data_IF_403951122521
#
_entry.id   IF_403951122521
#
_cell.length_a   1.000
_cell.length_b   1.000
_cell.length_c   1.000
_cell.angle_alpha   90.00
_cell.angle_beta   90.00
_cell.angle_gamma   90.00
#
_symmetry.space_group_name_H-M   'P 1'
#
loop_
_entity.id
_entity.type
_entity.pdbx_description
1 polymer ?
#
# COMPACT_ATOMS: atom_id res chain seq x y z
N UNK A 1 2.65 1.22 -0.10
CA UNK A 1 1.61 1.72 -0.13
C UNK A 1 1.86 3.44 0.00
N UNK A 2 0.92 4.17 -0.19
CA UNK A 2 1.01 5.56 -0.32
C UNK A 2 -0.83 6.09 0.46
N UNK A 3 -0.46 7.00 1.47
CA UNK A 3 -2.08 7.27 1.73
C UNK A 3 -2.57 8.13 0.85
N UNK A 4 -4.00 7.98 0.28
CA UNK A 4 -4.72 8.43 -0.79
C UNK A 4 -4.77 10.02 -0.20
N UNK A 5 -4.29 11.05 -0.99
CA UNK A 5 -4.84 12.49 -0.58
C UNK A 5 -4.19 13.15 0.59
N UNK A 6 -2.70 12.69 1.23
CA UNK A 6 -2.05 12.91 2.26
C UNK A 6 -1.78 14.57 2.25
N UNK A 7 -1.44 14.57 1.31
CA UNK A 7 -0.88 16.41 1.49
C UNK A 7 -2.58 17.37 1.13
N UNK A 8 -4.21 16.59 1.19
CA UNK A 8 -4.85 17.61 1.68
C UNK A 8 -5.14 17.26 2.93
N UNK A 9 -4.92 16.91 3.75
CA UNK A 9 -5.31 16.14 4.78
C UNK A 9 -4.35 17.45 5.95
N UNK A 10 -3.10 17.26 5.30
CA UNK A 10 -1.76 18.14 6.00
C UNK A 10 -2.85 19.79 5.76
N UNK A 11 -3.10 19.91 4.62
CA UNK A 11 -3.32 21.41 4.43
C UNK A 11 -4.69 21.73 4.69
N UNK A 12 -5.41 20.65 5.17
CA UNK A 12 -6.59 21.12 6.13
C UNK A 12 -6.70 21.15 7.76
N UNK A 13 -5.50 20.43 7.98
CA UNK A 13 -5.97 19.77 9.67
C UNK A 13 -4.29 20.35 9.86
N UNK A 14 -3.10 20.37 9.52
CA UNK A 14 -2.04 20.60 9.70
C UNK A 14 -0.88 19.43 9.70
N UNK A 15 0.04 19.49 9.82
CA UNK A 15 1.24 18.40 10.06
C UNK A 15 1.08 17.73 11.36
N UNK A 16 0.62 18.08 12.56
CA UNK A 16 0.35 17.48 13.59
C UNK A 16 -0.91 16.46 13.27
N UNK A 17 -1.81 16.80 12.84
CA UNK A 17 -3.05 15.71 12.74
C UNK A 17 -2.33 15.03 11.36
N UNK A 18 -1.72 15.11 10.85
CA UNK A 18 -1.09 14.15 9.59
C UNK A 18 -0.06 13.33 10.24
N UNK A 19 0.65 13.92 10.96
CA UNK A 19 1.28 12.58 12.05
C UNK A 19 0.34 11.44 12.65
N UNK A 20 -0.44 12.22 13.43
CA UNK A 20 -1.41 11.54 14.08
C UNK A 20 -2.50 10.02 13.05
N UNK A 21 -2.81 10.79 11.83
CA UNK A 21 -3.29 9.74 10.63
C UNK A 21 -1.88 8.38 10.30
N UNK A 22 -0.55 9.02 9.99
CA UNK A 22 0.59 8.19 9.99
C UNK A 22 0.61 7.07 10.87
N UNK A 23 0.83 7.48 12.08
CA UNK A 23 0.53 6.42 13.44
C UNK A 23 0.06 5.59 13.61
N UNK A 24 -1.59 5.75 12.64
CA UNK A 24 -2.70 5.39 13.08
C UNK A 24 -2.49 4.13 12.31
N UNK A 25 -2.03 4.52 10.55
CA UNK A 25 -2.54 4.09 9.50
C UNK A 25 -0.91 2.88 10.06
N UNK A 26 0.33 3.35 10.09
CA UNK A 26 1.29 1.98 10.76
C UNK A 26 0.70 0.98 11.84
N UNK A 27 -0.18 1.35 12.64
CA UNK A 27 -0.35 0.61 13.42
C UNK A 27 -1.37 -0.43 12.45
N UNK A 28 -2.66 -0.30 12.21
CA UNK A 28 -3.82 -0.79 11.12
C UNK A 28 -3.12 -1.75 10.91
N UNK A 29 -1.80 -1.12 9.86
CA UNK A 29 -0.83 -2.47 8.72
C UNK A 29 -0.41 -3.53 9.82
N UNK A 30 0.10 -3.04 10.84
CA UNK A 30 1.10 -4.04 11.75
C UNK A 30 0.50 -4.81 12.19
N UNK A 31 -0.88 -4.42 12.72
CA UNK A 31 -2.02 -5.65 13.24
C UNK A 31 -2.24 -6.84 12.01
N UNK A 32 -2.15 -6.34 11.06
CA UNK A 32 -2.60 -7.47 9.73
C UNK A 32 -1.33 -8.11 9.35
N UNK A 33 -0.31 -7.58 10.00
CA UNK A 33 0.69 -8.38 9.35
C UNK A 33 1.26 -9.56 10.13
N UNK A 34 1.93 -10.74 9.59
CA UNK A 34 2.28 -11.93 10.86
C UNK A 34 3.37 -10.96 11.12
N UNK A 35 3.93 -12.07 12.03
CA UNK A 35 5.23 -12.14 13.08
C UNK A 35 6.63 -11.78 12.29
N UNK A 36 6.23 -12.34 11.01
CA UNK A 36 7.59 -12.65 9.78
C UNK A 36 7.39 -11.50 9.09
N UNK A 37 6.78 -10.94 9.22
CA UNK A 37 6.34 -9.51 7.96
C UNK A 37 7.13 -8.46 8.36
N UNK A 38 7.78 -7.25 7.49
CA UNK A 38 8.03 -6.60 7.92
C UNK A 38 7.55 -4.94 7.42
N UNK A 39 7.61 -3.97 8.03
CA UNK A 39 6.24 -3.02 7.76
C UNK A 39 7.22 -1.97 8.15
N UNK A 40 7.61 -1.07 7.44
CA UNK A 40 8.73 0.06 7.18
C UNK A 40 8.45 1.29 6.41
N UNK A 41 8.42 2.43 6.83
CA UNK A 41 8.03 3.51 6.46
C UNK A 41 9.24 4.59 5.54
N UNK A 42 9.13 4.63 4.29
CA UNK A 42 9.63 4.49 3.22
C UNK A 42 10.25 6.05 3.17
N UNK A 43 9.07 6.87 3.55
CA UNK A 43 9.23 8.29 2.94
C UNK A 43 7.54 9.02 3.19
N UNK A 44 7.78 10.16 3.82
CA UNK A 44 6.57 10.52 4.01
C UNK A 44 5.20 10.51 4.45
N UNK A 45 4.50 9.75 3.51
CA UNK A 45 3.28 8.94 3.93
C UNK A 45 3.55 7.75 3.15
N UNK A 46 4.50 7.46 2.75
CA UNK A 46 4.94 5.90 2.20
C UNK A 46 4.95 4.89 2.86
N UNK A 47 4.65 3.91 2.65
CA UNK A 47 5.19 2.39 3.44
C UNK A 47 5.52 1.19 2.56
N UNK A 48 6.35 0.55 2.90
CA UNK A 48 6.68 -0.69 2.33
C UNK A 48 6.60 -2.11 3.52
N UNK A 49 5.57 -3.01 3.11
CA UNK A 49 5.26 -4.13 3.73
C UNK A 49 6.27 -5.33 2.61
N UNK A 50 6.89 -5.84 3.38
CA UNK A 50 7.88 -7.46 3.33
C UNK A 50 7.20 -8.66 3.42
N UNK A 51 6.52 -9.07 2.82
CA UNK A 51 5.83 -10.70 3.27
C UNK A 51 6.92 -11.85 2.78
N UNK A 52 7.62 -12.19 3.69
CA UNK A 52 8.27 -13.30 3.22
C UNK A 52 7.80 -14.69 2.97
N UNK A 53 7.73 -15.46 1.99
CA UNK A 53 7.80 -16.88 1.71
C UNK A 53 5.87 -16.80 1.54
N UNK A 54 5.62 -15.73 0.78
CA UNK A 54 4.39 -15.50 0.31
C UNK A 54 4.05 -15.30 -1.35
N UNK A 55 3.09 -15.98 -1.41
CA UNK A 55 2.94 -15.77 -3.36
C UNK A 55 2.63 -14.57 -3.87
N UNK A 56 2.32 -13.82 -4.80
CA UNK A 56 1.92 -12.55 -5.08
C UNK A 56 0.54 -12.42 -5.30
N UNK A 57 -0.62 -14.00 -5.03
CA UNK A 57 -1.71 -13.78 -5.19
C UNK A 57 -2.31 -14.03 -4.01
N UNK A 58 -1.39 -14.50 -3.02
CA UNK A 58 -1.26 -14.27 -1.30
C UNK A 58 -1.25 -12.85 -0.40
N UNK A 59 -0.09 -11.99 -1.97
CA UNK A 59 0.29 -10.71 -1.42
C UNK A 59 -0.63 -10.28 -1.23
N UNK A 60 -1.37 -10.06 -2.52
CA UNK A 60 -2.41 -9.50 -3.50
C UNK A 60 -3.70 -8.90 -2.32
N UNK A 61 -4.32 -10.48 -1.78
CA UNK A 61 -5.31 -10.82 -0.42
C UNK A 61 -5.11 -10.08 0.40
N UNK A 62 -3.98 -10.10 1.11
CA UNK A 62 -3.04 -9.55 2.56
C UNK A 62 -3.67 -7.78 1.99
N UNK A 63 -3.10 -7.29 1.03
CA UNK A 63 -2.76 -5.91 0.36
C UNK A 63 -4.60 -5.63 0.52
N UNK A 64 -5.19 -6.38 -0.35
CA UNK A 64 -6.78 -5.96 -0.40
C UNK A 64 -7.41 -5.90 1.24
N UNK A 65 -7.14 -6.77 1.81
CA UNK A 65 -7.89 -6.93 3.38
C UNK A 65 -7.03 -5.56 3.68
N UNK A 66 -5.75 -5.31 4.17
CA UNK A 66 -5.45 -3.98 4.56
C UNK A 66 -5.99 -2.80 3.90
N UNK A 67 -6.06 -2.35 2.49
CA UNK A 67 -6.91 -1.32 2.11
C UNK A 67 -8.16 -1.67 2.62
N UNK A 68 -9.47 -2.53 2.39
CA UNK A 68 -10.55 -2.61 2.77
C UNK A 68 -10.57 -1.83 4.37
N UNK A 69 -9.33 -2.53 5.36
CA UNK A 69 -9.80 -2.34 6.52
C UNK A 69 -9.25 -0.85 7.29
N UNK A 70 -8.68 0.10 6.46
CA UNK A 70 -8.17 1.27 6.22
C UNK A 70 -9.52 1.92 5.86
N UNK A 71 -9.74 1.81 4.87
CA UNK A 71 -10.98 2.55 4.12
C UNK A 71 -12.25 2.31 4.44
N UNK A 72 -12.25 1.58 5.47
CA UNK A 72 -13.95 1.01 6.25
C UNK A 72 -14.32 1.76 7.74
N UNK A 73 -13.25 2.39 8.38
CA UNK A 73 -13.32 3.15 9.30
C UNK A 73 -12.10 4.57 9.30
N UNK A 74 -13.14 5.40 9.64
CA UNK A 74 -11.80 6.63 10.00
C UNK A 74 -10.49 6.67 11.11
N UNK A 75 -10.43 7.32 10.76
CA UNK A 75 -9.03 7.83 12.06
C UNK A 75 -9.30 8.41 13.05
N UNK A 76 -9.45 8.17 14.00
CA UNK A 76 -9.87 9.32 15.40
C UNK A 76 -8.78 10.22 15.49
N UNK A 77 -8.42 11.33 15.60
CA UNK A 77 -7.52 12.26 15.34
C UNK A 77 -7.48 13.52 16.43
N UNK A 78 -6.88 13.98 16.42
CA UNK A 78 -7.43 15.42 17.60
C UNK A 78 -8.37 16.47 17.03
N UNK A 79 -8.35 16.30 15.38
CA UNK A 79 -9.16 17.12 15.09
C UNK A 79 -10.90 16.36 14.20
N UNK A 80 -10.53 15.10 15.34
CA UNK A 80 -12.08 14.44 14.79
C UNK A 80 -11.44 13.20 14.05
N UNK A 81 -12.71 12.32 13.26
CA UNK A 81 -12.50 11.41 12.78
C UNK A 81 -12.52 11.60 11.18
N UNK A 82 -11.02 11.70 11.18
CA UNK A 82 -10.95 11.74 9.17
C UNK A 82 -10.76 10.13 8.29
N UNK A 83 -11.88 10.68 7.31
CA UNK A 83 -11.93 9.01 6.69
C UNK A 83 -10.47 9.41 5.63
N UNK A 84 -9.84 7.78 5.25
CA UNK A 84 -8.61 8.05 4.67
C UNK A 84 -8.72 6.56 4.43
N UNK A 85 -8.30 6.85 2.96
CA UNK A 85 -7.94 5.62 2.00
C UNK A 85 -6.51 5.78 1.38
N UNK A 86 -6.02 4.53 1.39
CA UNK A 86 -4.44 4.23 0.81
C UNK A 86 -4.38 3.15 -0.52
N UNK A 87 -3.68 3.75 -0.96
CA UNK A 87 -3.42 2.50 -2.32
C UNK A 87 -1.99 1.77 -2.43
N UNK A 88 -2.45 1.22 -2.81
CA UNK A 88 -0.97 -0.43 -2.62
C UNK A 88 -0.50 -0.60 -4.53
N UNK A 89 0.11 -0.82 -4.26
CA UNK A 89 1.58 -1.51 -5.56
C UNK A 89 1.79 -2.58 -5.17
N UNK A 90 2.14 -3.69 -5.75
CA UNK A 90 1.96 -5.22 -5.14
C UNK A 90 2.93 -5.53 -6.52
N UNK A 91 4.02 -6.22 -6.03
CA UNK A 91 4.72 -7.19 -6.70
C UNK A 91 5.62 -8.52 -5.69
N UNK A 92 5.83 -9.41 -6.47
CA UNK A 92 6.29 -10.69 -5.77
C UNK A 92 7.84 -10.86 -6.62
N UNK A 93 8.47 -11.80 -6.15
CA UNK A 93 9.48 -12.96 -7.14
C UNK A 93 8.92 -13.51 -7.54
N UNK A 94 9.80 -13.06 -9.05
CA UNK A 94 9.03 -14.07 -10.52
C UNK A 94 10.01 -14.81 -10.81
N UNK A 95 11.37 -14.51 -11.32
CA UNK A 95 12.55 -14.87 -11.54
C UNK A 95 13.69 -15.02 -11.08
N UNK A 96 14.95 -15.84 -10.83
CA UNK A 96 16.24 -15.66 -10.11
C UNK A 96 16.51 -14.71 -10.62
N UNK A 97 16.64 -13.36 -11.40
CA UNK A 97 17.12 -12.51 -11.40
C UNK A 97 16.62 -11.36 -10.88
N UNK A 98 15.46 -11.50 -9.89
CA UNK A 98 14.68 -10.44 -9.33
C UNK A 98 15.61 -10.10 -8.31
N UNK A 99 15.57 -8.43 -7.87
CA UNK A 99 16.45 -8.28 -6.51
C UNK A 99 15.66 -7.12 -5.78
N UNK A 100 15.85 -6.84 -4.93
CA UNK A 100 15.04 -6.31 -4.20
C UNK A 100 14.87 -4.92 -4.77
N UNK A 101 15.64 -4.30 -5.10
CA UNK A 101 15.31 -3.53 -6.22
C UNK A 101 14.36 -3.16 -7.60
N UNK A 102 14.70 -4.21 -8.11
CA UNK A 102 13.40 -5.08 -9.37
C UNK A 102 12.10 -4.77 -8.66
N UNK A 103 11.89 -5.58 -7.76
CA UNK A 103 10.56 -5.62 -7.05
C UNK A 103 10.50 -4.25 -6.30
N UNK A 104 11.08 -3.32 -5.69
CA UNK A 104 10.33 -2.44 -5.36
C UNK A 104 9.67 -1.12 -6.48
N UNK A 105 10.87 -0.87 -7.61
CA UNK A 105 10.40 -0.32 -8.43
C UNK A 105 9.04 -0.84 -9.84
N UNK A 106 9.14 -2.15 -9.02
CA UNK A 106 7.78 -2.81 -9.93
C UNK A 106 6.64 -2.55 -8.96
N UNK A 107 6.65 -2.67 -7.97
CA UNK A 107 5.31 -2.34 -6.91
C UNK A 107 5.52 -0.76 -6.50
N UNK A 108 6.58 0.11 -7.11
CA UNK A 108 5.92 1.32 -7.04
C UNK A 108 5.45 1.92 -8.18
N UNK A 109 5.85 1.18 -9.80
CA UNK A 109 5.15 1.35 -10.95
C UNK A 109 3.70 1.44 -11.06
N UNK A 110 3.10 0.11 -10.16
CA UNK A 110 2.11 -0.41 -9.82
C UNK A 110 1.27 0.61 -9.10
N UNK A 111 1.86 1.16 -7.90
CA UNK A 111 1.32 1.97 -7.27
C UNK A 111 0.87 3.50 -7.66
N UNK A 112 1.65 4.01 -8.70
CA UNK A 112 2.13 4.42 -9.60
C UNK A 112 0.18 4.53 -10.70
N UNK A 113 0.05 3.66 -11.19
CA UNK A 113 -1.14 2.96 -12.06
C UNK A 113 -2.41 3.58 -10.80
N UNK A 114 -2.12 2.76 -10.11
CA UNK A 114 -3.15 2.39 -9.13
C UNK A 114 -3.84 4.29 -8.44
N UNK A 115 -2.55 4.86 -8.07
CA UNK A 115 -2.91 6.48 -8.07
C UNK A 115 -3.43 6.72 -8.87
N UNK A 116 -3.20 6.98 -10.68
CA UNK A 116 -3.71 7.21 -11.67
C UNK A 116 -5.34 6.99 -11.87
N UNK A 117 -5.71 5.85 -11.18
CA UNK A 117 -6.82 5.29 -11.75
C UNK A 117 -7.86 5.67 -10.14
N UNK A 118 -7.46 6.33 -9.89
CA UNK A 118 -8.44 7.74 -8.69
C UNK A 118 -8.24 7.00 -7.48
N UNK A 119 -6.98 6.53 -7.02
CA UNK A 119 -6.32 6.08 -5.55
C UNK A 119 -7.38 4.47 -5.19
N UNK A 120 -7.43 4.30 -3.93
CA UNK A 120 -7.84 3.27 -2.94
C UNK A 120 -8.01 1.88 -3.94
N UNK A 121 -6.94 1.62 -4.54
CA UNK A 121 -7.11 0.47 -5.54
C UNK A 121 -5.59 -0.22 -4.88
N UNK A 122 -5.32 -1.41 -5.19
CA UNK A 122 -4.33 -2.51 -5.13
C UNK A 122 -4.47 -2.74 -6.75
N UNK A 123 -2.79 -2.88 -7.22
CA UNK A 123 -2.48 -3.25 -8.16
C UNK A 123 -1.36 -4.29 -8.56
N UNK A 124 -1.43 -5.30 -8.94
CA UNK A 124 -0.24 -5.93 -9.16
C UNK A 124 0.76 -5.79 -10.12
N UNK A 125 2.37 -5.55 -9.88
CA UNK A 125 3.16 -5.54 -11.17
C UNK A 125 3.68 -7.11 -11.53
N UNK A 126 3.23 -7.66 -12.37
CA UNK A 126 4.06 -9.03 -13.09
C UNK A 126 5.10 -8.91 -14.26
N UNK A 127 5.90 -9.88 -14.20
CA UNK A 127 6.54 -10.19 -15.15
C UNK A 127 5.85 -10.72 -16.08
N UNK A 128 6.31 -10.58 -17.26
CA UNK A 128 5.85 -11.43 -18.90
C UNK A 128 6.82 -11.40 -19.51
N UNK A 129 6.89 -12.21 -20.81
CA UNK A 129 7.80 -12.03 -21.76
C UNK A 129 8.37 -11.21 -22.53
N UNK A 130 7.17 -10.18 -22.37
CA UNK A 130 6.79 -9.14 -23.09
C UNK A 130 7.93 -7.94 -22.17
N UNK A 131 7.70 -7.84 -21.08
CA UNK A 131 7.92 -7.04 -19.83
C UNK A 131 7.12 -7.02 -18.83
N UNK A 132 7.00 -6.03 -17.87
CA UNK A 132 5.86 -5.90 -17.17
C UNK A 132 4.96 -5.31 -17.07
N UNK A 133 3.75 -5.79 -16.98
CA UNK A 133 1.81 -5.62 -16.76
C UNK A 133 1.79 -5.18 -15.31
N UNK A 134 0.85 -4.04 -15.17
CA UNK A 134 0.05 -3.44 -14.33
C UNK A 134 -1.48 -3.78 -14.38
N UNK A 135 -2.06 -4.29 -13.77
CA UNK A 135 -3.23 -4.57 -13.67
C UNK A 135 -4.11 -4.92 -11.82
N UNK A 136 -5.54 -4.43 -12.27
CA UNK A 136 -6.29 -5.07 -11.10
C UNK A 136 -6.31 -6.69 -10.97
N UNK A 137 -5.90 -7.33 -9.99
CA UNK A 137 -5.93 -8.64 -10.08
C UNK A 137 -7.34 -8.95 -10.46
N UNK A 138 -7.42 -10.07 -11.12
CA UNK A 138 -9.02 -11.00 -11.44
C UNK A 138 -10.06 -11.24 -10.01
N UNK A 139 -9.12 -12.14 -9.28
CA UNK A 139 -9.60 -12.01 -8.35
C UNK A 139 -10.47 -10.92 -7.16
N UNK A 140 -10.15 -9.51 -7.15
CA UNK A 140 -10.53 -8.40 -6.70
C UNK A 140 -11.95 -7.55 -7.53
N UNK A 141 -12.16 -8.54 -8.56
CA UNK A 141 -13.43 -7.71 -9.55
C UNK A 141 -14.04 -8.73 -8.84
#
# INVERSE_FOLDING_TARGET
>A
TDTDEFKAINDKYGHPVGDEVICALANRCNQKARKVDFLGRYGGDEFILLLPGTTLEDTIHVAERIRKEIGSTPIVTSAGAIPVTISLGVASVQCDEDTVISLLIRADKALYVAKQKGGNLVIAGKLTREGPIFEIHPSLV
#
